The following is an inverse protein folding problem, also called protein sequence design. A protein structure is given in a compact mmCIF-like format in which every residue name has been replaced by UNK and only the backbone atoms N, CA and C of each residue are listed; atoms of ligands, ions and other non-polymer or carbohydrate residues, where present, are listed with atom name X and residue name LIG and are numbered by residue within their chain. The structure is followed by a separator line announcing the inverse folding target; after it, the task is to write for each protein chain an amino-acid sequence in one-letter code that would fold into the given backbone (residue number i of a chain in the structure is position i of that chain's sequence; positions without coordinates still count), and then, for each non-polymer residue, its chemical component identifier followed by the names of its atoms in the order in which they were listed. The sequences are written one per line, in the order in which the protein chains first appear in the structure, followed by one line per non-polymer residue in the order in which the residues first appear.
data_IF_464094314335
#
_entry.id   IF_464094314335
#
_cell.length_a   1.000
_cell.length_b   1.000
_cell.length_c   1.000
_cell.angle_alpha   90.00
_cell.angle_beta   90.00
_cell.angle_gamma   90.00
#
_symmetry.space_group_name_H-M   'P 1'
#
loop_
_entity.id
_entity.type
_entity.pdbx_description
1 polymer ?
#
# COMPACT_ATOMS: atom_id res chain seq x y z
N UNK A 1 -24.64 18.05 -9.29
CA UNK A 1 -23.44 18.15 -9.50
C UNK A 1 -22.75 17.11 -8.15
N UNK A 2 -21.57 16.53 -8.65
CA UNK A 2 -21.05 15.31 -7.02
C UNK A 2 -20.03 16.28 -6.95
N UNK A 3 -19.93 16.28 -5.66
CA UNK A 3 -19.05 17.05 -4.80
C UNK A 3 -17.91 16.35 -5.21
N UNK A 4 -16.60 17.48 -5.07
CA UNK A 4 -15.60 17.23 -5.03
C UNK A 4 -15.13 15.90 -3.88
N UNK A 5 -14.43 14.59 -4.97
CA UNK A 5 -13.84 13.90 -4.54
C UNK A 5 -14.65 12.86 -3.98
N UNK A 6 -15.87 12.88 -5.16
CA UNK A 6 -16.72 11.72 -5.02
C UNK A 6 -16.05 10.64 -5.13
N UNK A 7 -15.18 10.33 -6.53
CA UNK A 7 -14.60 9.37 -6.79
C UNK A 7 -13.04 8.98 -6.02
N UNK A 8 -12.74 9.79 -5.19
CA UNK A 8 -11.83 9.30 -4.58
C UNK A 8 -11.71 7.81 -4.34
N UNK A 9 -12.67 7.34 -3.08
CA UNK A 9 -12.71 5.71 -2.21
C UNK A 9 -12.67 4.97 -3.13
N UNK A 10 -14.08 5.38 -4.27
CA UNK A 10 -14.22 4.25 -5.22
C UNK A 10 -12.92 4.03 -6.23
N UNK A 11 -11.74 4.68 -6.37
CA UNK A 11 -10.82 4.52 -7.32
C UNK A 11 -9.74 4.15 -6.32
N UNK A 12 -10.00 4.03 -4.90
CA UNK A 12 -8.88 3.14 -4.21
C UNK A 12 -9.33 1.90 -3.84
N UNK A 13 -10.74 1.64 -3.79
CA UNK A 13 -10.56 0.38 -3.87
C UNK A 13 -10.74 -0.34 -5.13
N UNK A 14 -10.80 0.27 -6.46
CA UNK A 14 -10.52 -0.05 -8.10
C UNK A 14 -9.23 -0.45 -7.47
N UNK A 15 -8.27 0.48 -7.76
CA UNK A 15 -6.73 -0.13 -7.58
C UNK A 15 -6.75 -1.11 -6.33
N UNK A 16 -6.88 -1.60 -5.17
CA UNK A 16 -6.79 -2.35 -4.27
C UNK A 16 -7.76 -3.68 -5.04
N UNK A 17 -8.56 -3.90 -5.89
CA UNK A 17 -9.09 -4.80 -6.46
C UNK A 17 -8.35 -5.33 -7.54
N UNK A 18 -7.60 -4.06 -8.04
CA UNK A 18 -6.11 -4.39 -9.03
C UNK A 18 -5.15 -4.96 -8.73
N UNK A 19 -5.25 -4.52 -7.59
CA UNK A 19 -3.68 -5.10 -6.88
C UNK A 19 -4.11 -6.53 -6.65
N UNK A 20 -5.15 -7.28 -5.47
CA UNK A 20 -5.04 -8.33 -5.22
C UNK A 20 -5.34 -9.09 -6.67
N UNK A 21 -5.52 -8.51 -7.32
CA UNK A 21 -5.53 -9.33 -9.02
C UNK A 21 -4.61 -9.74 -9.74
N UNK A 22 -3.06 -9.05 -9.14
CA UNK A 22 -2.03 -9.60 -9.51
C UNK A 22 -1.67 -10.26 -8.18
N UNK A 23 -1.96 -11.67 -8.87
CA UNK A 23 -1.86 -13.05 -8.31
C UNK A 23 -0.47 -13.33 -7.70
N UNK A 24 -0.16 -13.93 -6.89
CA UNK A 24 1.48 -14.55 -6.05
C UNK A 24 1.08 -15.93 -6.29
N UNK A 25 0.98 -16.18 -8.03
CA UNK A 25 1.32 -17.59 -8.42
C UNK A 25 2.50 -17.82 -8.47
N UNK A 26 2.81 -19.05 -8.29
CA UNK A 26 4.13 -20.06 -8.21
C UNK A 26 4.89 -19.79 -9.68
N UNK A 27 4.45 -19.56 -11.09
CA UNK A 27 4.60 -19.38 -12.06
C UNK A 27 4.40 -18.45 -12.77
N UNK A 28 4.25 -17.27 -12.20
CA UNK A 28 3.84 -15.87 -12.46
C UNK A 28 5.29 -14.80 -12.36
N UNK A 29 5.70 -15.35 -11.10
CA UNK A 29 6.60 -14.46 -10.18
C UNK A 29 6.78 -13.34 -9.66
N UNK A 30 7.49 -14.00 -8.51
CA UNK A 30 6.91 -12.76 -7.37
C UNK A 30 7.16 -11.65 -7.58
N UNK A 31 5.98 -10.64 -7.16
CA UNK A 31 6.51 -9.10 -7.55
C UNK A 31 7.32 -8.62 -6.57
N UNK A 32 8.29 -7.96 -7.45
CA UNK A 32 9.75 -7.67 -6.37
C UNK A 32 9.32 -6.11 -5.92
N UNK A 33 9.78 -6.14 -4.76
CA UNK A 33 10.19 -4.43 -4.74
C UNK A 33 10.90 -3.24 -5.33
N UNK A 34 11.62 -3.84 -6.71
CA UNK A 34 11.89 -2.91 -7.72
C UNK A 34 10.68 -2.73 -8.66
N UNK A 35 9.57 -3.36 -8.65
CA UNK A 35 8.57 -3.33 -9.36
C UNK A 35 7.47 -2.52 -8.71
N UNK A 36 7.70 -2.47 -6.77
CA UNK A 36 6.50 -1.93 -6.40
C UNK A 36 7.23 -0.53 -6.61
N UNK A 37 8.61 0.14 -6.39
CA UNK A 37 9.06 1.31 -6.38
C UNK A 37 8.93 1.53 -7.68
N UNK A 38 9.03 0.91 -8.90
CA UNK A 38 8.97 1.28 -10.18
C UNK A 38 7.85 1.76 -10.53
N UNK A 39 6.19 0.99 -10.30
CA UNK A 39 5.19 1.74 -10.15
C UNK A 39 4.16 2.93 -9.11
N UNK A 40 5.82 3.38 -8.35
CA UNK A 40 5.55 4.40 -7.73
C UNK A 40 5.03 5.81 -8.25
N UNK A 41 4.08 6.14 -8.23
CA UNK A 41 3.32 7.45 -9.53
C UNK A 41 4.15 8.74 -8.57
N UNK A 42 4.18 9.72 -9.27
CA UNK A 42 5.12 11.18 -8.74
C UNK A 42 3.45 11.73 -8.39
N UNK A 43 2.56 11.45 -8.60
CA UNK A 43 1.64 12.45 -7.53
C UNK A 43 0.96 11.49 -7.07
N UNK A 44 0.85 11.34 -5.73
CA UNK A 44 -0.11 10.79 -5.10
C UNK A 44 -1.76 10.30 -5.17
N UNK A 45 -2.40 8.90 -5.42
CA UNK A 45 -3.55 9.26 -6.12
C UNK A 45 -3.96 7.93 -5.25
N UNK A 46 -5.48 8.02 -5.64
CA UNK A 46 -6.21 7.12 -4.15
C UNK A 46 -6.03 5.29 -5.40
N UNK A 47 -5.58 5.26 -6.35
CA UNK A 47 -5.89 4.08 -6.78
C UNK A 47 -4.42 3.31 -6.43
N UNK A 48 -3.39 4.23 -6.81
CA UNK A 48 -2.35 3.67 -6.67
C UNK A 48 -1.98 3.67 -4.48
N UNK A 49 -2.62 3.87 -4.15
CA UNK A 49 -3.11 3.99 -2.12
C UNK A 49 -3.72 2.59 -2.15
N UNK A 50 -4.90 2.27 -3.16
CA UNK A 50 -5.33 0.77 -3.06
C UNK A 50 -4.85 -0.24 -3.30
N UNK A 51 -3.74 0.00 -4.25
CA UNK A 51 -2.77 -1.50 -4.70
C UNK A 51 -1.90 -1.17 -3.72
N UNK A 52 -1.47 -0.46 -2.78
CA UNK A 52 0.02 -0.76 -2.03
C UNK A 52 -1.02 -1.50 -0.70
N UNK A 53 -2.33 -1.18 -0.31
CA UNK A 53 -2.70 -1.90 0.52
C UNK A 53 -3.20 -3.34 0.42
N UNK A 54 -2.92 -3.75 -0.85
CA UNK A 54 -3.75 -5.09 -1.62
C UNK A 54 -2.40 -5.87 -1.60
N UNK A 55 -1.08 -5.11 -2.14
CA UNK A 55 0.00 -5.82 -2.18
C UNK A 55 0.64 -6.10 -0.50
N UNK A 56 0.03 -5.38 0.74
CA UNK A 56 0.10 -5.83 2.17
C UNK A 56 -0.71 -6.89 2.25
N UNK A 57 -2.04 -7.23 1.70
CA UNK A 57 -2.57 -8.30 2.31
C UNK A 57 -2.10 -9.59 1.27
N UNK A 58 -1.73 -9.51 0.35
CA UNK A 58 -1.43 -10.27 -0.56
C UNK A 58 0.05 -11.04 -0.12
N UNK A 59 1.05 -10.05 0.99
CA UNK A 59 2.26 -10.31 1.47
C UNK A 59 3.46 -9.78 0.87
N UNK A 60 3.26 -9.21 -0.14
CA UNK A 60 4.47 -8.73 -0.80
C UNK A 60 5.25 -7.36 -0.61
N UNK A 61 4.47 -6.67 0.64
CA UNK A 61 5.00 -5.26 0.94
C UNK A 61 6.06 -5.70 2.56
N UNK A 62 6.29 -7.30 2.71
CA UNK A 62 7.27 -7.54 3.50
C UNK A 62 8.35 -7.25 2.90
N UNK A 63 9.13 -7.21 1.43
CA UNK A 63 9.52 -6.93 0.67
C UNK A 63 10.12 -5.44 0.64
N UNK A 64 9.29 -4.34 1.28
CA UNK A 64 9.97 -3.12 1.07
C UNK A 64 10.26 -2.92 2.75
N UNK A 65 11.17 -1.77 2.26
CA UNK A 65 12.29 -1.42 3.22
C UNK A 65 11.60 -0.32 3.94
N UNK A 66 12.15 -0.02 4.97
CA UNK A 66 11.61 1.54 5.79
C UNK A 66 11.79 2.59 5.55
N UNK A 67 12.95 2.79 4.75
CA UNK A 67 13.25 4.03 3.29
C UNK A 67 12.24 3.92 2.56
N UNK A 68 11.68 2.97 1.90
CA UNK A 68 10.45 2.82 0.41
C UNK A 68 9.22 3.64 1.27
N UNK A 69 9.19 2.69 2.99
CA UNK A 69 7.92 3.19 3.71
C UNK A 69 7.59 4.56 4.19
N UNK A 70 8.57 5.01 4.19
CA UNK A 70 9.10 6.81 4.49
C UNK A 70 8.79 7.74 3.57
N UNK A 71 9.08 6.83 2.14
CA UNK A 71 9.18 7.57 1.33
C UNK A 71 7.34 7.74 0.46
N UNK A 72 6.75 6.96 0.81
CA UNK A 72 5.16 6.71 0.71
C UNK A 72 4.53 8.04 1.95
N UNK A 73 4.96 7.75 3.06
CA UNK A 73 4.55 8.32 4.12
C UNK A 73 4.64 9.85 4.08
N UNK A 74 5.79 10.22 3.69
CA UNK A 74 6.05 11.57 3.53
C UNK A 74 5.33 12.79 2.02
N UNK A 75 4.70 11.53 1.35
CA UNK A 75 3.92 12.31 0.60
C UNK A 75 2.76 13.05 0.97
N UNK A 76 1.98 12.85 2.57
CA UNK A 76 1.12 12.91 3.03
C UNK A 76 -0.15 13.23 2.82
N UNK A 77 -0.84 12.35 1.88
CA UNK A 77 -1.37 12.05 1.26
C UNK A 77 -2.57 10.63 2.20
N UNK A 78 -3.59 11.45 2.42
CA UNK A 78 -4.55 10.70 3.62
C UNK A 78 -4.68 9.13 2.96
N UNK A 79 -4.97 8.96 1.65
CA UNK A 79 -5.34 7.39 1.31
C UNK A 79 -3.73 6.57 1.38
N UNK A 80 -2.66 7.31 0.59
CA UNK A 80 -1.87 6.58 0.52
C UNK A 80 -1.00 6.09 2.37
N UNK A 81 -1.15 6.80 3.45
CA UNK A 81 -1.27 6.70 4.70
C UNK A 81 -2.28 5.64 5.22
N UNK A 82 -3.17 5.67 4.80
CA UNK A 82 -4.09 4.63 5.50
C UNK A 82 -4.22 3.05 4.52
N UNK A 83 -3.80 3.25 3.23
CA UNK A 83 -2.96 2.20 2.58
C UNK A 83 -2.16 1.01 2.82
N UNK A 84 -0.69 2.07 3.21
CA UNK A 84 0.55 1.47 3.00
C UNK A 84 0.42 1.13 4.52
N UNK A 85 -0.03 2.28 5.55
CA UNK A 85 -0.24 1.43 7.40
C UNK A 85 -1.21 -0.28 7.37
N UNK A 86 -2.13 -0.35 6.29
CA UNK A 86 -3.19 -1.30 6.87
C UNK A 86 -2.15 -2.89 5.71
N UNK A 87 -1.49 -2.40 5.01
CA UNK A 87 -1.12 -2.93 3.78
C UNK A 87 0.54 -3.69 4.87
N UNK A 88 0.97 -2.75 5.48
CA UNK A 88 2.39 -3.15 6.37
C UNK A 88 2.17 -4.01 7.38
N UNK A 89 0.95 -3.96 8.10
CA UNK A 89 -0.03 -4.27 9.54
C UNK A 89 -0.47 -6.12 8.88
N UNK A 90 -0.80 -5.72 7.78
CA UNK A 90 -1.73 -7.22 7.29
C UNK A 90 0.01 -7.65 6.95
N UNK A 91 0.49 -7.60 6.03
CA UNK A 91 2.07 -8.25 6.27
C UNK A 91 2.68 -8.84 7.11
N UNK A 92 2.16 -8.35 8.56
CA UNK A 92 3.26 -8.45 9.90
C UNK A 92 2.14 -9.14 10.67
N UNK A 93 0.93 -9.65 10.27
CA UNK A 93 -0.14 -10.20 11.24
C UNK A 93 0.31 -11.88 12.03
N UNK A 94 0.59 -11.27 12.78
CA UNK A 94 0.56 -12.65 13.79
C UNK A 94 2.04 -12.29 14.45
N UNK A 95 3.22 -11.26 13.54
CA UNK A 95 4.44 -11.77 13.93
C UNK A 95 4.86 -10.80 15.38
N UNK A 96 4.14 -9.95 16.13
CA UNK A 96 4.37 -8.87 16.70
C UNK A 96 5.83 -7.66 16.27
N UNK A 97 5.57 -7.29 15.13
CA UNK A 97 7.19 -6.89 15.12
C UNK A 97 6.91 -4.93 14.79
N UNK A 98 8.24 -5.09 16.16
CA UNK A 98 8.00 -3.59 16.95
C UNK A 98 8.16 -2.47 16.39
N UNK A 99 9.03 -2.53 14.65
CA UNK A 99 9.27 -1.64 13.87
C UNK A 99 7.65 -1.13 13.09
N UNK A 100 6.76 -1.97 12.74
CA UNK A 100 5.45 -1.94 12.63
C UNK A 100 4.89 -1.20 13.25
N UNK A 101 4.82 -1.64 14.66
CA UNK A 101 3.93 -1.32 15.48
C UNK A 101 4.38 0.10 16.05
N UNK A 102 5.67 0.75 16.44
CA UNK A 102 6.13 2.07 16.24
C UNK A 102 5.52 3.15 15.30
N UNK A 103 5.67 1.95 13.88
CA UNK A 103 5.26 3.12 12.53
C UNK A 103 3.66 2.94 12.55
N UNK A 104 2.93 2.35 13.15
CA UNK A 104 1.36 2.88 13.39
C UNK A 104 1.32 3.81 14.51
N UNK A 105 1.43 3.67 15.47
CA UNK A 105 1.69 4.58 16.79
C UNK A 105 2.44 5.90 16.65
N UNK A 106 2.71 6.19 15.26
CA UNK A 106 3.30 7.80 15.07
C UNK A 106 2.12 8.70 14.25
N UNK A 107 1.14 7.63 14.10
CA UNK A 107 -0.03 8.21 13.10
C UNK A 107 -1.15 8.54 13.62
N UNK A 108 -1.42 7.30 14.92
CA UNK A 108 -2.70 7.18 15.91
C UNK A 108 -2.48 8.62 17.00
#
# INVERSE_FOLDING_TARGET
NAPAGFVNWPDFHNGAAAGLALRSDAQSGKLTRAWIVFNRPKVPTFSHAGVLMALGLNGHLSSLTATDLYRYLSQEHEATTVGTLLGVAASKLGTADPATSRMCFLHL
#
